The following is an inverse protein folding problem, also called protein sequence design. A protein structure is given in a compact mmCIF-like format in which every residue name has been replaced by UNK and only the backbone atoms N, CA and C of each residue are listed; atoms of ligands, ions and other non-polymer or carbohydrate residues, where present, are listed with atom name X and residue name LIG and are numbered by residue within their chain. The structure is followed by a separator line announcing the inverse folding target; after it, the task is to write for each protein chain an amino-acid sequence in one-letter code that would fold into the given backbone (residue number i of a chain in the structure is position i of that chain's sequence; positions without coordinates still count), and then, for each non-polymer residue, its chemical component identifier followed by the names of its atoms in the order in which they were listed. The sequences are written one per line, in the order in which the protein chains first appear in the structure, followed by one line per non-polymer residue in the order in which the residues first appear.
data_IF_105196758939
#
_entry.id   IF_105196758939
#
_cell.length_a   1.000
_cell.length_b   1.000
_cell.length_c   1.000
_cell.angle_alpha   90.00
_cell.angle_beta   90.00
_cell.angle_gamma   90.00
#
_symmetry.space_group_name_H-M   'P 1'
#
loop_
_entity.id
_entity.type
_entity.pdbx_description
1 polymer ?
#
# COMPACT_ATOMS: atom_id res chain seq x y z
N UNK A 1 12.63 -0.26 18.99
CA UNK A 1 13.34 0.17 17.86
C UNK A 1 12.59 0.38 16.73
N UNK A 2 11.73 1.65 16.89
CA UNK A 2 11.35 2.37 15.51
C UNK A 2 12.46 3.40 14.98
N UNK A 3 13.32 2.36 14.60
CA UNK A 3 14.55 3.42 13.30
C UNK A 3 13.58 3.48 12.59
N UNK A 4 14.18 5.15 11.98
CA UNK A 4 13.52 5.87 10.42
C UNK A 4 13.60 4.28 9.09
N UNK A 5 15.08 3.88 9.83
CA UNK A 5 15.10 2.45 8.71
C UNK A 5 13.89 1.21 9.04
N UNK A 6 13.28 1.10 9.84
CA UNK A 6 12.28 -0.27 10.04
C UNK A 6 10.83 0.63 9.66
N UNK A 7 10.67 1.85 9.85
CA UNK A 7 9.69 2.45 9.07
C UNK A 7 9.59 2.38 7.39
N UNK A 8 10.92 2.64 6.98
CA UNK A 8 11.13 2.77 5.42
C UNK A 8 11.21 1.75 5.25
N UNK A 9 12.00 0.28 5.54
CA UNK A 9 11.77 -0.58 5.16
C UNK A 9 10.36 -1.38 4.94
N UNK A 10 9.22 -1.50 5.79
CA UNK A 10 7.89 -1.57 6.00
C UNK A 10 7.22 -0.82 4.98
N UNK A 11 7.51 0.40 4.43
CA UNK A 11 6.89 0.62 3.58
C UNK A 11 7.55 0.84 2.23
N UNK A 12 8.96 0.29 2.12
CA UNK A 12 9.30 -0.32 0.99
C UNK A 12 8.36 -1.91 0.38
N UNK A 13 8.12 -2.60 1.72
CA UNK A 13 7.39 -4.04 1.81
C UNK A 13 6.70 -3.56 1.13
N UNK A 14 5.09 -2.75 1.54
CA UNK A 14 4.17 -2.48 0.97
C UNK A 14 4.10 -1.84 -0.36
N UNK A 15 5.02 -1.15 -0.26
CA UNK A 15 4.52 -0.19 -1.83
C UNK A 15 5.69 -1.25 -2.91
N UNK A 16 6.75 -1.45 -2.43
CA UNK A 16 7.18 -2.32 -3.58
C UNK A 16 6.96 -3.68 -4.01
N UNK A 17 7.37 -4.70 -2.86
CA UNK A 17 7.90 -5.74 -2.86
C UNK A 17 6.20 -6.41 -2.74
N UNK A 18 4.97 -6.32 -2.15
CA UNK A 18 3.99 -6.72 -2.15
C UNK A 18 3.57 -6.63 -3.85
N UNK A 19 2.92 -5.45 -4.31
CA UNK A 19 2.96 -5.65 -5.55
C UNK A 19 3.84 -6.48 -6.47
N UNK A 20 5.37 -6.15 -6.64
CA UNK A 20 6.25 -7.25 -7.00
C UNK A 20 5.56 -8.87 -7.01
N UNK A 21 5.38 -9.43 -5.65
CA UNK A 21 4.89 -10.42 -4.90
C UNK A 21 3.63 -11.21 -6.22
N UNK A 22 2.74 -10.09 -6.33
CA UNK A 22 1.57 -10.01 -6.91
C UNK A 22 1.80 -10.41 -8.36
N UNK A 23 2.89 -9.81 -9.10
CA UNK A 23 2.64 -9.93 -10.35
C UNK A 23 3.48 -11.03 -10.53
N UNK A 24 4.63 -11.20 -9.78
CA UNK A 24 5.30 -12.32 -10.05
C UNK A 24 4.71 -13.87 -9.82
N UNK A 25 3.52 -13.91 -8.85
CA UNK A 25 2.74 -15.20 -8.76
C UNK A 25 1.60 -15.20 -9.49
N UNK A 26 1.37 -14.31 -10.03
CA UNK A 26 0.04 -14.57 -10.93
C UNK A 26 -0.62 -15.29 -12.14
N UNK A 27 1.02 -16.06 -12.03
CA UNK A 27 0.48 -17.09 -13.26
C UNK A 27 0.38 -18.23 -13.07
N UNK A 28 0.65 -18.41 -11.36
CA UNK A 28 0.94 -19.95 -10.61
C UNK A 28 -0.28 -19.82 -9.71
N UNK A 29 -0.43 -18.55 -8.81
CA UNK A 29 -2.02 -18.14 -8.05
C UNK A 29 -2.83 -17.95 -8.73
N UNK A 30 -3.91 -18.02 -8.37
CA UNK A 30 -4.99 -17.54 -9.12
C UNK A 30 -6.01 -16.63 -8.10
N UNK A 31 -5.17 -15.31 -8.03
CA UNK A 31 -5.85 -13.94 -7.07
C UNK A 31 -6.78 -13.26 -7.70
N UNK A 32 -7.25 -13.93 -9.04
CA UNK A 32 -8.77 -13.05 -9.60
C UNK A 32 -9.64 -13.94 -8.70
N UNK A 33 -9.58 -14.83 -8.26
CA UNK A 33 -10.41 -15.52 -7.24
C UNK A 33 -10.42 -14.71 -5.41
N UNK A 34 -9.42 -13.96 -5.29
CA UNK A 34 -9.80 -13.81 -3.94
C UNK A 34 -10.29 -12.56 -3.84
N UNK A 35 -11.40 -12.12 -3.49
CA UNK A 35 -12.20 -10.89 -3.59
C UNK A 35 -11.78 -9.80 -2.76
N UNK A 36 -11.33 -8.88 -3.58
CA UNK A 36 -10.66 -7.62 -3.53
C UNK A 36 -12.14 -6.26 -3.76
N UNK A 37 -12.99 -6.30 -2.99
CA UNK A 37 -13.53 -5.08 -3.41
C UNK A 37 -13.09 -3.73 -3.13
N UNK A 38 -12.66 -2.88 -4.00
CA UNK A 38 -11.39 -1.44 -3.35
C UNK A 38 -12.31 -0.50 -2.63
N UNK A 39 -13.67 -0.60 -2.09
CA UNK A 39 -14.37 -0.12 -1.62
C UNK A 39 -14.35 -0.50 0.13
N UNK A 40 -13.90 -1.34 0.18
CA UNK A 40 -13.42 -1.87 1.54
C UNK A 40 -12.04 -2.43 1.91
N UNK A 41 -11.49 -2.77 0.58
CA UNK A 41 -9.91 -2.76 0.57
C UNK A 41 -9.13 -1.67 1.12
N UNK A 42 -9.81 -0.53 0.38
CA UNK A 42 -8.72 0.69 1.16
C UNK A 42 -8.99 1.03 2.27
N UNK A 43 -10.25 1.41 2.71
CA UNK A 43 -10.35 1.62 4.18
C UNK A 43 -9.92 0.63 5.49
N UNK A 44 -10.14 -0.71 4.84
CA UNK A 44 -9.58 -1.85 5.89
C UNK A 44 -7.92 -1.64 5.87
N UNK A 45 -7.07 -1.58 4.77
CA UNK A 45 -5.98 -1.52 4.79
C UNK A 45 -5.50 -0.33 5.47
N UNK A 46 -5.87 0.94 5.26
CA UNK A 46 -5.80 2.52 5.89
C UNK A 46 -5.77 2.09 7.25
N UNK A 47 -7.24 1.63 7.73
CA UNK A 47 -6.93 1.11 9.51
C UNK A 47 -5.96 0.55 9.76
N UNK A 48 -5.89 -1.24 9.15
CA UNK A 48 -4.71 -1.68 9.89
C UNK A 48 -3.08 -1.05 9.74
N UNK A 49 -2.84 -0.28 8.50
CA UNK A 49 -1.56 0.21 8.66
C UNK A 49 -1.67 0.87 10.04
N UNK A 50 -2.63 2.01 10.36
CA UNK A 50 -2.51 3.19 11.14
C UNK A 50 -2.75 2.19 12.81
N UNK A 51 -3.23 0.75 12.58
CA UNK A 51 -3.34 0.31 13.88
C UNK A 51 -1.90 -0.33 13.85
N UNK A 52 -1.30 -0.62 13.21
CA UNK A 52 -0.15 -1.25 13.22
C UNK A 52 1.23 -0.55 13.42
N UNK A 53 1.04 1.19 13.12
CA UNK A 53 1.37 1.75 13.11
C UNK A 53 1.39 2.43 15.09
N UNK A 54 0.77 2.62 14.66
CA UNK A 54 -0.04 3.31 16.44
C UNK A 54 0.96 1.82 17.40
N UNK A 55 0.23 0.60 17.14
CA UNK A 55 0.67 -0.51 18.14
C UNK A 55 1.95 -0.79 17.96
N UNK A 56 2.63 -0.61 16.68
CA UNK A 56 3.71 -1.20 16.82
C UNK A 56 5.09 -0.83 18.41
N UNK A 57 4.53 0.59 18.61
CA UNK A 57 5.19 0.87 19.84
C UNK A 57 5.40 -0.06 21.15
N UNK A 58 3.71 -0.74 21.41
CA UNK A 58 3.56 -1.06 22.46
C UNK A 58 3.68 -2.75 22.48
N UNK A 59 4.20 -2.96 21.38
CA UNK A 59 4.39 -4.83 21.28
C UNK A 59 5.70 -4.77 21.51
N UNK A 60 6.16 -5.36 22.14
CA UNK A 60 7.68 -5.75 22.42
C UNK A 60 8.47 -7.27 22.36
N UNK A 61 6.59 -8.16 22.58
CA UNK A 61 6.60 -9.66 22.11
C UNK A 61 6.94 -10.34 20.96
N UNK A 62 8.11 -10.74 20.35
CA UNK A 62 8.29 -11.27 18.84
C UNK A 62 6.70 -12.39 18.51
N UNK A 63 6.36 -12.58 18.86
CA UNK A 63 5.27 -13.58 18.52
C UNK A 63 4.32 -12.89 17.75
N UNK A 64 3.68 -11.76 18.62
CA UNK A 64 2.81 -10.83 18.55
C UNK A 64 3.44 -9.58 17.47
N UNK A 65 4.44 -9.40 17.47
CA UNK A 65 5.26 -8.53 16.65
C UNK A 65 5.55 -9.22 15.33
N UNK A 66 5.99 -10.26 15.00
CA UNK A 66 5.82 -11.06 13.69
C UNK A 66 4.32 -10.97 12.85
N UNK A 67 3.29 -11.27 14.03
CA UNK A 67 2.12 -11.35 13.43
C UNK A 67 1.54 -10.26 12.76
N UNK A 68 1.98 -8.96 13.66
CA UNK A 68 1.11 -7.93 13.39
C UNK A 68 2.30 -7.43 11.85
N UNK A 69 2.96 -7.78 11.55
CA UNK A 69 4.11 -7.60 10.10
C UNK A 69 3.46 -8.09 9.40
N UNK A 70 3.34 -9.70 9.57
CA UNK A 70 2.51 -10.57 8.50
C UNK A 70 1.61 -9.95 8.22
N UNK A 71 0.35 -9.53 9.39
CA UNK A 71 -0.94 -9.32 8.78
C UNK A 71 -1.21 -8.28 8.24
N UNK A 72 0.28 -6.93 8.23
CA UNK A 72 0.04 -5.53 7.52
C UNK A 72 0.97 -6.28 6.13
N UNK A 73 1.73 -7.22 5.78
CA UNK A 73 2.30 -7.49 4.67
C UNK A 73 1.31 -8.31 4.07
N UNK A 74 0.09 -9.11 4.49
CA UNK A 74 -0.62 -9.55 3.83
C UNK A 74 -1.77 -8.64 3.31
N UNK A 75 -2.38 -7.70 4.38
CA UNK A 75 -3.19 -6.56 3.68
C UNK A 75 -2.74 -5.60 3.08
N UNK A 76 -1.28 -5.64 2.65
CA UNK A 76 -0.72 -4.76 1.17
C UNK A 76 -0.31 -5.55 0.24
N UNK A 77 -0.61 -7.22 0.24
CA UNK A 77 -0.98 -8.06 -1.07
C UNK A 77 -2.10 -7.57 -1.14
N UNK A 78 -3.21 -7.89 -0.64
CA UNK A 78 -4.74 -7.61 -0.46
C UNK A 78 -5.23 -6.20 -1.19
N UNK A 79 -4.40 -5.23 -0.62
CA UNK A 79 -4.38 -3.46 -1.10
C UNK A 79 -3.68 -3.91 -2.64
N UNK A 80 -3.07 -4.26 -3.50
CA UNK A 80 -3.17 -4.06 -4.58
C UNK A 80 -3.38 -5.11 -5.47
N UNK A 81 -4.63 -6.30 -5.13
CA UNK A 81 -4.95 -6.87 -5.94
C UNK A 81 -6.08 -6.19 -6.50
N UNK A 82 -6.82 -5.32 -6.46
CA UNK A 82 -8.07 -4.38 -7.54
C UNK A 82 -6.99 -3.30 -8.37
N UNK A 83 -5.56 -3.53 -8.24
CA UNK A 83 -4.96 -2.26 -8.97
C UNK A 83 -4.43 -3.62 -10.47
N UNK A 84 -3.55 -4.77 -9.81
CA UNK A 84 -3.15 -5.86 -10.45
C UNK A 84 -3.84 -6.50 -11.51
N UNK A 85 -5.32 -7.10 -10.32
CA UNK A 85 -5.50 -8.20 -11.36
C UNK A 85 -7.21 -8.19 -11.10
N UNK A 86 -7.53 -7.16 -10.72
CA UNK A 86 -9.23 -6.70 -10.74
C UNK A 86 -9.50 -6.10 -12.71
N UNK A 87 -10.26 -6.09 -12.61
CA UNK A 87 -11.02 -6.09 -14.02
C UNK A 87 -11.04 -4.45 -14.57
N UNK A 88 -11.23 -3.54 -13.35
CA UNK A 88 -11.91 -2.38 -13.29
C UNK A 88 -11.19 -1.30 -14.54
N UNK A 89 -11.83 -0.65 -14.96
CA UNK A 89 -11.01 0.43 -15.52
C UNK A 89 -9.68 1.26 -15.27
N UNK A 90 -8.90 1.85 -16.40
CA UNK A 90 -7.97 2.16 -15.24
C UNK A 90 -7.90 3.38 -14.82
N UNK A 91 -9.06 4.32 -15.18
CA UNK A 91 -9.52 5.41 -14.03
C UNK A 91 -9.56 5.16 -12.86
N UNK A 92 -10.37 4.23 -12.50
CA UNK A 92 -11.28 4.06 -11.24
C UNK A 92 -10.01 3.52 -10.57
N UNK A 93 -8.70 2.34 -11.26
CA UNK A 93 -7.20 2.31 -10.35
C UNK A 93 -6.53 3.28 -10.17
N UNK A 94 -6.75 4.41 -10.93
CA UNK A 94 -6.22 5.95 -11.00
C UNK A 94 -6.57 6.45 -9.56
N UNK A 95 -7.53 6.40 -9.73
CA UNK A 95 -8.74 6.89 -8.56
C UNK A 95 -8.47 6.48 -7.34
N UNK A 96 -8.38 5.41 -7.17
CA UNK A 96 -8.00 4.38 -6.21
C UNK A 96 -6.69 4.95 -5.61
N UNK A 97 -5.72 4.87 -6.48
CA UNK A 97 -3.95 4.95 -5.71
C UNK A 97 -4.00 6.36 -5.32
N UNK A 98 -4.53 7.13 -6.25
CA UNK A 98 -4.49 8.97 -5.51
C UNK A 98 -5.12 8.88 -4.68
N UNK A 99 -6.08 8.37 -4.21
CA UNK A 99 -6.74 8.07 -2.64
C UNK A 99 -5.83 7.59 -1.74
N UNK A 100 -5.23 6.32 -1.99
CA UNK A 100 -4.64 5.41 -1.21
C UNK A 100 -3.35 6.36 -0.57
N UNK A 101 -2.32 7.24 -1.51
CA UNK A 101 -1.47 7.51 -1.13
C UNK A 101 -2.11 8.74 0.25
N UNK A 102 -2.17 9.41 0.23
CA UNK A 102 -2.53 10.75 1.24
C UNK A 102 -3.23 9.93 2.57
N UNK A 103 -4.30 8.86 1.82
CA UNK A 103 -4.83 8.20 3.29
C UNK A 103 -3.85 7.16 4.32
N UNK A 104 -2.84 6.52 3.52
CA UNK A 104 -1.88 5.97 3.87
C UNK A 104 -0.76 6.83 5.05
N UNK A 105 -0.45 7.90 4.26
CA UNK A 105 0.65 9.14 4.76
C UNK A 105 -0.60 9.47 6.27
N UNK A 106 -1.35 9.53 6.70
CA UNK A 106 -1.90 10.07 7.74
C UNK A 106 -1.62 8.95 8.92
N UNK A 107 -1.09 8.29 8.88
CA UNK A 107 -0.35 7.48 10.02
C UNK A 107 1.04 7.43 10.57
N UNK A 108 1.78 8.36 8.93
CA UNK A 108 3.00 9.04 9.30
C UNK A 108 3.04 10.27 9.78
N UNK A 109 1.96 11.50 9.54
CA UNK A 109 1.71 12.80 9.70
C UNK A 109 1.19 12.56 11.27
N UNK A 110 0.65 11.75 11.70
CA UNK A 110 0.45 10.96 13.64
C UNK A 110 1.77 10.71 14.08
N UNK A 111 2.86 10.01 13.19
CA UNK A 111 4.28 10.12 13.74
C UNK A 111 4.98 11.15 14.06
N UNK A 112 5.25 11.89 13.24
CA UNK A 112 5.67 13.23 13.24
C UNK A 112 4.32 14.46 14.51
N UNK A 113 3.37 14.22 14.54
CA UNK A 113 2.68 15.02 15.70
C UNK A 113 2.82 14.50 17.21
N UNK A 114 3.52 13.37 16.85
CA UNK A 114 3.93 12.67 18.21
C UNK A 114 5.39 12.91 18.91
N UNK A 115 5.75 13.16 17.58
CA UNK A 115 7.23 13.84 17.49
C UNK A 115 8.57 12.88 17.23
N UNK A 116 7.99 12.30 17.07
CA UNK A 116 8.39 10.90 15.84
C UNK A 116 9.28 11.53 14.08
N UNK A 117 9.37 12.49 14.16
CA UNK A 117 9.88 13.18 12.54
C UNK A 117 10.34 12.86 11.71
N UNK A 118 11.30 11.42 11.98
CA UNK A 118 12.46 10.66 11.33
C UNK A 118 11.84 9.83 11.01
N UNK A 119 10.64 9.01 11.29
CA UNK A 119 10.26 7.57 11.26
C UNK A 119 8.98 8.36 10.56
N UNK A 120 8.16 9.39 11.15
CA UNK A 120 7.15 9.69 9.78
C UNK A 120 7.68 10.24 8.50
N UNK A 121 8.70 11.06 8.15
CA UNK A 121 9.52 10.84 7.24
C UNK A 121 9.42 10.22 6.09
N UNK A 122 10.34 9.09 7.43
CA UNK A 122 10.70 7.66 6.30
C UNK A 122 9.67 6.95 5.79
N UNK A 123 8.66 6.76 6.45
CA UNK A 123 7.23 6.35 6.12
C UNK A 123 6.67 6.96 4.72
N UNK A 124 6.57 8.40 4.52
CA UNK A 124 6.20 9.16 3.42
C UNK A 124 7.10 8.63 2.00
N UNK A 125 8.37 9.09 2.31
CA UNK A 125 9.26 8.66 1.43
C UNK A 125 9.40 7.04 0.92
N UNK A 126 9.26 6.39 1.68
CA UNK A 126 8.98 5.23 1.54
C UNK A 126 7.88 4.45 0.58
N UNK A 127 6.42 5.28 0.70
CA UNK A 127 5.14 4.93 -0.11
C UNK A 127 5.72 6.22 -0.98
N UNK A 128 6.23 6.44 -1.79
CA UNK A 128 5.94 7.48 -2.77
C UNK A 128 6.02 6.24 -4.24
N UNK A 129 6.11 5.13 -3.89
CA UNK A 129 6.19 4.49 -4.99
C UNK A 129 4.83 3.99 -5.30
N UNK A 130 3.92 4.23 -4.46
CA UNK A 130 1.96 3.92 -4.48
C UNK A 130 1.62 5.14 -5.43
N UNK A 131 2.39 6.20 -5.74
CA UNK A 131 2.15 7.41 -6.13
C UNK A 131 2.54 7.54 -7.29
N UNK A 132 4.07 6.87 -7.38
CA UNK A 132 4.51 6.61 -8.88
C UNK A 132 3.42 5.40 -9.63
N UNK A 133 2.98 4.97 -9.23
CA UNK A 133 2.43 3.82 -9.52
C UNK A 133 0.95 4.86 -10.00
N UNK A 134 0.19 5.00 -9.59
CA UNK A 134 -1.08 6.16 -9.85
C UNK A 134 -0.48 6.91 -11.11
N UNK A 135 0.92 7.38 -11.00
CA UNK A 135 0.82 8.46 -12.51
C UNK A 135 0.61 7.33 -13.23
N UNK A 136 1.81 6.64 -13.30
CA UNK A 136 2.10 5.24 -14.71
C UNK A 136 0.52 4.82 -15.00
N UNK A 137 0.00 4.35 -13.88
CA UNK A 137 -1.60 3.83 -14.62
C UNK A 137 -2.64 4.57 -14.94
N UNK A 138 -2.29 6.24 -14.84
CA UNK A 138 -3.08 7.23 -15.28
C UNK A 138 -2.57 7.64 -16.45
N UNK A 139 -1.26 7.26 -16.88
CA UNK A 139 -0.44 7.79 -18.08
C UNK A 139 -0.77 6.79 -19.24
N UNK A 140 -1.00 5.86 -18.69
CA UNK A 140 -1.08 4.82 -19.88
C UNK A 140 -2.79 4.60 -20.17
N UNK A 141 -3.45 5.01 -18.86
CA UNK A 141 -4.88 5.42 -19.30
C UNK A 141 -5.54 6.24 -20.57
N UNK A 142 -4.27 7.36 -20.39
CA UNK A 142 -4.61 8.86 -21.19
C UNK A 142 -4.41 8.65 -22.76
N UNK A 143 -3.35 7.44 -22.76
CA UNK A 143 -2.55 7.16 -23.79
C UNK A 143 -3.61 6.07 -24.51
N UNK A 144 -3.73 5.15 -24.16
CA UNK A 144 -4.69 3.97 -24.58
C UNK A 144 -6.27 4.48 -24.70
N UNK A 145 -7.09 5.89 -24.41
CA UNK A 145 -7.65 6.69 -24.77
C UNK A 145 -7.14 6.76 -26.11
N UNK A 146 -6.50 7.91 -26.18
CA UNK A 146 -6.11 8.71 -27.57
C UNK A 146 -5.70 7.75 -28.55
N UNK A 147 -5.32 6.79 -28.31
CA UNK A 147 -5.13 5.73 -29.20
C UNK A 147 -6.42 5.40 -29.91
N UNK A 148 -7.42 4.81 -29.26
CA UNK A 148 -8.76 4.63 -29.51
C UNK A 148 -10.10 5.14 -30.06
N UNK A 149 -9.17 7.15 -29.97
CA UNK A 149 -9.98 7.72 -30.29
C UNK A 149 -9.73 8.58 -31.76
N UNK A 150 -8.25 8.11 -32.38
CA UNK A 150 -7.88 8.07 -33.61
C UNK A 150 -7.89 6.70 -34.47
#
# INVERSE_FOLDING_TARGET
MTSAVHMAAMGLAISVVAPALVLMTRRGVAWQRVPAPPLLVLPAFVALHAVVTVAGHAVTAFFPWLALHAALFAGAVWFWLPVLVGERGAALRSVYLFLAGPALDLSAIYLIIVGDVAGGLAMIVAMLPIGLAAVAVTWRWITDEERRAW
#
